data_IF_913066052348
#
_entry.id   IF_913066052348
#
_cell.length_a   1.000
_cell.length_b   1.000
_cell.length_c   1.000
_cell.angle_alpha   90.00
_cell.angle_beta   90.00
_cell.angle_gamma   90.00
#
_symmetry.space_group_name_H-M   'P 1'
#
loop_
_entity.id
_entity.type
_entity.pdbx_description
1 polymer ?
#
# COMPACT_ATOMS: atom_id res chain seq x y z
N UNK A 1 9.03 4.83 7.92
CA UNK A 1 9.98 5.44 7.04
C UNK A 1 8.64 6.04 6.10
N UNK A 2 8.92 7.46 5.88
CA UNK A 2 8.04 8.01 4.77
C UNK A 2 9.06 8.01 3.28
N UNK A 3 7.89 7.54 2.22
CA UNK A 3 8.29 7.58 0.54
C UNK A 3 7.19 8.69 0.43
N UNK A 4 8.29 9.46 -0.83
CA UNK A 4 7.18 10.26 -1.31
C UNK A 4 6.77 10.13 -2.43
N UNK A 5 5.71 10.08 -3.06
CA UNK A 5 5.41 10.17 -4.93
C UNK A 5 4.75 11.23 -4.96
N UNK A 6 4.94 11.52 -6.49
CA UNK A 6 4.21 12.60 -7.54
C UNK A 6 2.92 12.61 -7.04
N UNK A 7 2.37 11.33 -6.56
CA UNK A 7 0.84 12.11 -5.91
C UNK A 7 0.41 11.93 -4.61
N UNK A 8 1.24 11.05 -3.25
CA UNK A 8 1.16 11.07 -2.53
C UNK A 8 2.35 11.09 -1.56
N UNK A 9 2.55 10.77 0.22
CA UNK A 9 3.07 10.38 0.94
C UNK A 9 3.20 9.22 1.38
N UNK A 10 3.64 7.74 1.21
CA UNK A 10 3.63 6.66 2.23
C UNK A 10 4.31 6.53 3.45
N UNK A 11 3.64 6.52 4.63
CA UNK A 11 4.48 6.43 5.86
C UNK A 11 4.47 5.10 6.00
N UNK A 12 5.72 4.31 6.43
CA UNK A 12 5.44 3.22 6.96
C UNK A 12 5.59 3.22 8.80
N UNK A 13 4.78 2.08 9.16
CA UNK A 13 4.67 2.17 10.76
C UNK A 13 4.54 0.58 11.05
N UNK A 14 5.06 0.00 12.63
CA UNK A 14 5.68 -1.47 12.94
C UNK A 14 4.40 -2.34 11.98
N UNK A 15 3.31 -1.60 11.87
CA UNK A 15 1.84 -2.47 11.70
C UNK A 15 1.37 -2.22 10.58
N UNK A 16 1.42 -1.06 10.05
CA UNK A 16 0.48 -0.24 9.08
C UNK A 16 1.45 0.20 8.06
N UNK A 17 0.82 0.52 6.68
CA UNK A 17 1.73 1.67 5.65
C UNK A 17 -0.02 2.48 5.49
N UNK A 18 0.97 3.79 6.11
CA UNK A 18 -0.52 5.18 5.70
C UNK A 18 0.17 5.46 4.07
N UNK A 19 -0.74 5.67 3.08
CA UNK A 19 -0.96 6.49 2.31
C UNK A 19 -1.62 7.84 2.14
N UNK A 20 -1.37 8.87 2.10
CA UNK A 20 -1.90 10.06 2.39
C UNK A 20 -1.93 10.72 0.61
N UNK A 21 -3.18 11.73 0.39
CA UNK A 21 -2.38 12.45 -1.11
C UNK A 21 -3.76 13.19 -1.02
N UNK A 22 -3.66 14.49 -1.88
CA UNK A 22 -4.75 15.78 -1.79
C UNK A 22 -5.77 15.02 -2.23
N UNK A 23 -7.17 15.44 -2.07
CA UNK A 23 -8.16 15.28 -2.53
C UNK A 23 -8.61 15.82 -4.34
N UNK A 24 -7.76 16.32 -4.36
CA UNK A 24 -7.99 17.43 -5.62
C UNK A 24 -7.60 16.02 -6.70
N UNK A 25 -6.38 15.27 -6.38
CA UNK A 25 -5.67 14.36 -6.88
C UNK A 25 -6.71 13.61 -7.92
N UNK A 26 -7.86 12.94 -7.01
CA UNK A 26 -8.88 12.42 -7.29
C UNK A 26 -9.38 12.46 -8.87
N UNK A 27 -9.42 12.07 -10.15
CA UNK A 27 -10.32 12.45 -11.21
C UNK A 27 -11.68 11.45 -10.96
N UNK A 28 -12.28 11.49 -9.61
CA UNK A 28 -13.58 10.32 -9.93
C UNK A 28 -13.98 10.62 -8.32
N UNK A 29 -15.19 10.41 -7.89
CA UNK A 29 -15.30 10.27 -6.40
C UNK A 29 -14.55 8.84 -5.96
N UNK A 30 -14.18 8.45 -5.20
CA UNK A 30 -13.80 7.42 -4.49
C UNK A 30 -14.93 6.30 -3.60
N UNK A 31 -14.76 5.37 -4.38
CA UNK A 31 -15.33 4.37 -3.62
C UNK A 31 -15.03 3.73 -2.77
N UNK A 32 -14.42 4.20 -1.36
CA UNK A 32 -14.06 4.36 -0.36
C UNK A 32 -14.19 2.60 -0.11
N UNK A 33 -15.83 2.27 0.35
CA UNK A 33 -15.94 1.24 0.56
C UNK A 33 -15.60 -0.24 -0.65
N UNK A 34 -15.62 0.50 -1.92
CA UNK A 34 -14.72 -1.07 -2.65
C UNK A 34 -13.37 -0.93 -2.33
N UNK A 35 -12.32 0.15 -2.03
CA UNK A 35 -11.21 -0.06 -1.60
C UNK A 35 -10.86 -0.64 -0.32
N UNK A 36 -11.90 -0.67 0.40
CA UNK A 36 -12.06 -1.61 1.45
C UNK A 36 -12.27 -2.88 1.34
N UNK A 37 -13.06 -3.56 -0.38
CA UNK A 37 -13.18 -4.58 -0.28
C UNK A 37 -11.88 -5.05 -1.47
N UNK A 38 -11.10 -5.52 -0.74
CA UNK A 38 -10.05 -6.17 -1.00
C UNK A 38 -10.18 -7.68 -1.83
N UNK A 39 -9.13 -7.32 -3.07
CA UNK A 39 -9.13 -8.78 -3.66
C UNK A 39 -8.09 -9.76 -3.31
N UNK A 40 -8.16 -11.02 -2.43
CA UNK A 40 -7.41 -11.71 -2.37
C UNK A 40 -5.67 -11.59 -2.04
N UNK A 41 -5.38 -11.06 -3.05
CA UNK A 41 -3.98 -10.71 -3.47
C UNK A 41 -3.53 -9.17 -2.91
N UNK A 42 -4.41 -8.54 -2.53
CA UNK A 42 -3.86 -7.12 -2.46
C UNK A 42 -4.23 -6.80 -0.75
N UNK A 43 -2.96 -6.23 -0.05
CA UNK A 43 -2.81 -5.97 1.65
C UNK A 43 -4.23 -5.25 1.49
N UNK A 44 -5.28 -5.94 2.94
CA UNK A 44 -6.21 -5.38 2.86
C UNK A 44 -6.40 -3.84 3.58
N UNK A 45 -7.03 -2.91 3.19
CA UNK A 45 -7.30 -1.57 3.56
C UNK A 45 -8.27 -1.27 4.44
N UNK A 46 -8.01 -1.18 5.81
CA UNK A 46 -8.57 -1.47 6.83
C UNK A 46 -9.27 -0.22 7.08
N UNK A 47 -9.09 1.17 6.74
CA UNK A 47 -9.28 2.34 6.88
C UNK A 47 -8.96 3.20 5.23
N UNK A 48 -10.45 4.37 4.73
CA UNK A 48 -9.96 5.05 3.88
C UNK A 48 -11.42 5.75 4.04
N UNK A 49 -10.52 7.32 3.98
CA UNK A 49 -11.51 8.22 4.19
C UNK A 49 -10.80 9.22 4.07
N UNK A 50 -11.68 11.06 3.18
CA UNK A 50 -11.46 12.32 2.83
C UNK A 50 -10.96 13.08 4.82
N UNK A 51 -10.20 13.21 5.26
CA UNK A 51 -9.61 13.90 6.90
C UNK A 51 -9.36 15.39 5.79
N UNK A 52 -9.39 16.55 6.12
CA UNK A 52 -9.60 18.09 5.95
C UNK A 52 -8.55 17.88 4.58
N UNK A 53 -9.30 17.52 3.29
CA UNK A 53 -8.89 17.62 2.08
C UNK A 53 -7.49 16.61 1.73
N UNK A 54 -7.50 15.84 2.99
CA UNK A 54 -6.78 14.62 2.50
C UNK A 54 -6.94 13.39 1.96
N UNK A 55 -6.80 12.78 1.37
CA UNK A 55 -7.39 10.91 0.92
C UNK A 55 -6.43 10.34 2.37
N UNK A 56 -6.86 9.55 3.10
CA UNK A 56 -5.71 8.37 4.08
C UNK A 56 -6.67 7.07 3.89
N UNK A 57 -5.72 6.89 3.01
CA UNK A 57 -5.69 5.04 3.17
C UNK A 57 -4.87 4.10 4.59
N UNK A 58 -5.69 3.46 4.68
CA UNK A 58 -4.36 2.63 6.13
C UNK A 58 -4.33 1.49 5.61
N UNK A 59 -3.39 0.58 5.05
CA UNK A 59 -3.37 -0.72 4.87
C UNK A 59 -2.17 -1.65 6.03
N UNK A 60 -3.37 -2.74 6.50
CA UNK A 60 -2.41 -3.57 7.32
C UNK A 60 -1.32 -4.73 7.37
N UNK A 61 -0.31 -4.55 7.57
CA UNK A 61 1.34 -5.16 7.25
C UNK A 61 0.71 -6.44 7.83
N UNK A 62 0.39 -7.63 6.84
CA UNK A 62 0.81 -9.77 6.86
C UNK A 62 2.05 -10.00 6.82
N UNK A 63 2.32 -10.08 8.42
CA UNK A 63 3.62 -10.92 8.94
C UNK A 63 3.99 -12.33 7.64
N UNK A 64 3.55 -12.84 6.61
CA UNK A 64 3.74 -13.68 5.82
C UNK A 64 3.87 -13.09 4.66
N UNK A 65 4.15 -11.31 4.50
CA UNK A 65 4.27 -11.16 3.28
C UNK A 65 5.60 -10.29 3.27
N UNK A 66 6.31 -10.68 2.47
CA UNK A 66 7.59 -10.27 2.59
C UNK A 66 7.84 -8.78 1.40
N UNK A 67 8.25 -7.82 2.12
CA UNK A 67 8.79 -6.19 1.39
C UNK A 67 9.82 -6.60 0.18
N UNK A 68 9.36 -5.88 -0.98
CA UNK A 68 10.42 -5.87 -2.07
C UNK A 68 11.80 -5.58 -1.64
N UNK A 69 11.90 -5.10 -0.59
CA UNK A 69 13.81 -4.63 -0.02
C UNK A 69 13.98 -6.14 0.27
N UNK A 70 13.22 -6.26 1.02
CA UNK A 70 13.72 -8.00 2.11
C UNK A 70 13.59 -8.88 1.05
N UNK A 71 12.60 -9.10 -0.09
CA UNK A 71 13.01 -10.04 -1.23
C UNK A 71 14.63 -9.77 -1.93
N UNK A 72 14.84 -8.48 -2.17
CA UNK A 72 16.14 -8.09 -3.03
C UNK A 72 17.29 -8.63 -2.03
N UNK A 73 17.31 -9.33 -0.40
CA UNK A 73 18.41 -9.28 0.23
C UNK A 73 18.24 -11.06 0.15
N UNK A 74 16.85 -11.82 -0.35
CA UNK A 74 17.56 -12.88 -0.56
C UNK A 74 18.07 -13.78 -1.31
N UNK A 75 18.32 -15.22 -1.43
CA UNK A 75 19.05 -15.87 -2.33
C UNK A 75 18.80 -15.44 -4.23
N UNK A 76 19.38 -15.77 -4.96
CA UNK A 76 19.02 -15.72 -6.23
C UNK A 76 18.14 -16.62 -6.86
N UNK A 77 18.12 -18.41 -6.30
CA UNK A 77 17.04 -19.01 -6.47
C UNK A 77 15.41 -18.47 -6.14
N UNK A 78 15.63 -17.27 -4.77
CA UNK A 78 14.38 -16.83 -4.26
C UNK A 78 13.72 -15.67 -5.30
N UNK A 79 14.51 -14.92 -5.64
CA UNK A 79 14.45 -14.01 -6.56
C UNK A 79 13.87 -14.40 -7.99
N UNK A 80 14.81 -15.22 -8.74
CA UNK A 80 14.23 -15.88 -9.80
C UNK A 80 12.98 -16.32 -9.71
N UNK A 81 12.54 -16.80 -8.68
CA UNK A 81 10.85 -17.40 -8.16
C UNK A 81 9.77 -16.77 -8.14
N UNK A 82 10.12 -15.38 -7.91
CA UNK A 82 9.65 -14.16 -7.83
C UNK A 82 9.64 -13.67 -8.97
N UNK A 83 10.63 -13.32 -9.56
CA UNK A 83 10.29 -13.45 -11.13
C UNK A 83 9.91 -13.63 -11.91
N UNK A 84 9.66 -15.00 -11.95
CA UNK A 84 9.04 -16.23 -12.69
C UNK A 84 7.34 -15.84 -12.96
N UNK A 85 6.86 -15.49 -11.74
CA UNK A 85 5.32 -15.82 -11.16
C UNK A 85 4.71 -13.96 -11.68
N UNK A 86 5.56 -12.80 -12.05
CA UNK A 86 4.98 -11.49 -12.56
C UNK A 86 4.70 -11.98 -13.83
#
# INVERSE_FOLDING_TARGET
>A
MIIVFGDGTVEETATEYVYRFSKTKLKQEAPFDRIKQTKSYLLPCTFAEIIRGDVILRYEKESHLLSFSRIQQENEAIKRKVVSRL
#
